data_IF_023614574197
#
_entry.id   IF_023614574197
#
_cell.length_a   1.000
_cell.length_b   1.000
_cell.length_c   1.000
_cell.angle_alpha   90.00
_cell.angle_beta   90.00
_cell.angle_gamma   90.00
#
_symmetry.space_group_name_H-M   'P 1'
#
loop_
_entity.id
_entity.type
_entity.pdbx_description
1 polymer ?
#
# COMPACT_ATOMS: atom_id res chain seq x y z
N UNK A 1 -26.08 32.35 23.17
CA UNK A 1 -26.78 30.92 23.20
C UNK A 1 -25.30 29.98 22.94
N UNK A 2 -25.36 28.87 23.91
CA UNK A 2 -24.23 28.00 24.12
C UNK A 2 -24.95 26.55 22.32
N UNK A 3 -24.26 26.47 21.54
CA UNK A 3 -24.04 25.56 20.56
C UNK A 3 -23.96 24.34 21.59
N UNK A 4 -24.53 23.89 21.44
CA UNK A 4 -24.59 22.28 22.15
C UNK A 4 -23.84 21.67 20.68
N UNK A 5 -23.06 20.75 21.42
CA UNK A 5 -22.50 19.76 20.35
C UNK A 5 -23.23 18.99 19.58
N UNK A 6 -23.82 19.14 18.29
CA UNK A 6 -24.73 18.25 18.03
C UNK A 6 -24.60 16.93 17.97
N UNK A 7 -24.84 15.72 18.23
CA UNK A 7 -24.15 14.40 18.18
C UNK A 7 -24.24 13.80 16.79
N UNK A 8 -22.35 13.74 16.68
CA UNK A 8 -21.96 14.32 15.35
C UNK A 8 -22.43 12.56 15.03
N UNK A 9 -23.05 12.00 13.97
CA UNK A 9 -23.52 11.05 13.11
C UNK A 9 -21.99 10.00 12.97
N UNK A 10 -21.49 9.27 13.67
CA UNK A 10 -20.39 8.60 13.38
C UNK A 10 -20.67 7.78 12.36
N UNK A 11 -19.38 8.35 11.55
CA UNK A 11 -19.22 7.41 10.17
C UNK A 11 -19.22 5.85 10.56
N UNK A 12 -19.82 4.78 9.33
CA UNK A 12 -20.19 3.49 9.63
C UNK A 12 -18.39 3.40 9.81
N UNK A 13 -17.97 1.74 10.46
CA UNK A 13 -16.44 1.54 10.28
C UNK A 13 -16.26 1.21 9.28
N UNK A 14 -14.76 1.32 8.45
CA UNK A 14 -14.26 1.03 7.13
C UNK A 14 -14.23 0.01 7.14
N UNK A 15 -14.55 -1.38 6.15
CA UNK A 15 -13.92 -2.62 6.15
C UNK A 15 -12.27 -2.86 6.10
N UNK A 16 -12.18 -3.68 7.09
CA UNK A 16 -11.05 -3.95 7.07
C UNK A 16 -9.90 -3.90 6.68
N UNK A 17 -10.33 -4.80 5.14
CA UNK A 17 -9.23 -4.18 3.96
C UNK A 17 -8.80 -3.15 3.34
N UNK A 18 -9.96 -2.29 3.65
CA UNK A 18 -9.09 -1.13 3.12
C UNK A 18 -8.27 -0.64 3.96
N UNK A 19 -8.08 -1.00 5.24
CA UNK A 19 -7.15 -0.12 6.32
C UNK A 19 -5.97 -1.09 6.25
N UNK A 20 -5.38 -2.05 5.33
CA UNK A 20 -4.81 -2.63 5.38
C UNK A 20 -3.66 -2.37 3.43
N UNK A 21 -2.47 -2.49 3.98
CA UNK A 21 -2.12 -2.04 2.77
C UNK A 21 -1.55 -2.61 1.72
N UNK A 22 -1.42 -4.09 2.90
CA UNK A 22 -1.06 -5.33 1.99
C UNK A 22 -2.25 -5.86 0.59
N UNK A 23 -3.16 -5.53 0.78
CA UNK A 23 -4.26 -5.67 -0.34
C UNK A 23 -3.78 -4.64 -1.55
N UNK A 24 -3.43 -3.61 -1.52
CA UNK A 24 -3.10 -2.87 -2.13
C UNK A 24 -2.05 -3.08 -3.30
N UNK A 25 -0.48 -3.19 -2.24
CA UNK A 25 0.35 -4.03 -2.79
C UNK A 25 0.35 -5.31 -3.69
N UNK A 26 -0.55 -6.10 -3.05
CA UNK A 26 -0.57 -7.36 -4.42
C UNK A 26 -1.43 -6.99 -5.30
N UNK A 27 -2.39 -6.22 -5.24
CA UNK A 27 -3.02 -6.27 -6.75
C UNK A 27 -2.26 -5.25 -7.56
N UNK A 28 -1.53 -4.19 -6.27
CA UNK A 28 -0.79 -3.28 -7.94
C UNK A 28 0.56 -4.07 -8.85
N UNK A 29 1.21 -5.26 -7.19
CA UNK A 29 2.13 -5.75 -8.21
C UNK A 29 1.52 -6.87 -8.77
N UNK A 30 0.59 -7.64 -8.72
CA UNK A 30 0.16 -8.39 -9.66
C UNK A 30 -0.50 -7.93 -10.87
N UNK A 31 -0.72 -6.74 -11.01
CA UNK A 31 -1.20 -5.79 -12.31
C UNK A 31 0.30 -5.70 -13.40
N UNK A 32 1.30 -5.18 -12.04
CA UNK A 32 2.76 -4.51 -13.15
C UNK A 32 3.46 -6.01 -13.53
N UNK A 33 3.19 -7.56 -12.59
CA UNK A 33 3.88 -8.44 -13.27
C UNK A 33 2.60 -9.32 -14.47
N UNK A 34 1.59 -9.26 -14.88
CA UNK A 34 0.57 -9.32 -15.69
C UNK A 34 1.35 -8.33 -16.68
N UNK A 35 1.17 -7.26 -16.51
CA UNK A 35 2.09 -6.14 -17.63
C UNK A 35 3.49 -6.23 -18.10
N UNK A 36 3.86 -6.83 -17.34
CA UNK A 36 5.40 -7.18 -17.64
C UNK A 36 5.39 -8.42 -18.35
N UNK A 37 4.66 -9.78 -18.03
CA UNK A 37 4.41 -10.72 -19.03
C UNK A 37 3.99 -10.53 -20.21
N UNK A 38 2.64 -9.44 -20.50
CA UNK A 38 1.65 -9.31 -21.59
C UNK A 38 3.41 -8.85 -22.47
N UNK A 39 3.45 -7.59 -22.01
CA UNK A 39 5.00 -7.34 -22.79
C UNK A 39 6.10 -7.70 -23.45
N UNK A 40 6.31 -9.16 -22.87
CA UNK A 40 7.33 -9.70 -23.22
C UNK A 40 6.63 -11.07 -24.03
N UNK A 41 5.44 -11.34 -24.31
CA UNK A 41 4.36 -12.62 -24.79
C UNK A 41 3.74 -12.51 -25.70
N UNK A 42 3.11 -10.52 -25.93
CA UNK A 42 2.75 -10.26 -27.33
C UNK A 42 3.29 -9.55 -27.94
N UNK A 43 3.67 -9.54 -29.06
CA UNK A 43 4.24 -8.87 -29.94
C UNK A 43 4.27 -7.81 -30.29
N UNK A 44 2.91 -7.25 -30.25
CA UNK A 44 2.09 -5.91 -30.37
C UNK A 44 2.59 -4.95 -28.88
N UNK A 45 2.94 -5.69 -27.83
CA UNK A 45 3.39 -4.89 -26.37
C UNK A 45 4.49 -4.79 -25.98
N UNK A 46 5.28 -4.76 -26.96
CA UNK A 46 6.58 -4.63 -26.70
C UNK A 46 7.45 -3.53 -26.29
N UNK A 47 6.20 -2.42 -27.37
CA UNK A 47 6.21 -1.12 -26.27
C UNK A 47 6.44 -0.74 -25.12
N UNK A 48 5.68 -1.32 -24.58
CA UNK A 48 5.33 -1.47 -22.89
C UNK A 48 6.25 -1.74 -21.84
N UNK A 49 7.61 -2.86 -22.27
CA UNK A 49 8.41 -3.55 -21.29
C UNK A 49 8.93 -2.73 -20.54
N UNK A 50 9.52 -0.96 -21.40
CA UNK A 50 10.23 -0.27 -20.02
C UNK A 50 9.36 0.29 -19.32
N UNK A 51 8.49 0.46 -19.14
CA UNK A 51 7.17 0.95 -18.47
C UNK A 51 6.89 -0.11 -17.01
N UNK A 52 6.39 -1.40 -17.91
CA UNK A 52 6.19 -2.41 -17.14
C UNK A 52 7.46 -2.87 -16.17
N UNK A 53 8.69 -2.56 -16.17
CA UNK A 53 9.75 -2.97 -16.10
C UNK A 53 9.95 -1.69 -14.78
N UNK A 54 9.89 -0.59 -15.05
CA UNK A 54 9.90 0.47 -13.86
C UNK A 54 8.51 0.45 -12.96
N UNK A 55 7.51 -0.31 -13.50
CA UNK A 55 6.30 -0.73 -12.63
C UNK A 55 6.57 -1.59 -11.47
N UNK A 56 7.65 -2.64 -12.21
CA UNK A 56 7.79 -3.92 -11.18
C UNK A 56 9.01 -2.93 -9.98
N UNK A 57 10.06 -2.80 -10.61
CA UNK A 57 10.84 -1.95 -9.90
C UNK A 57 10.73 -0.34 -8.76
N UNK A 58 9.59 -0.15 -9.08
CA UNK A 58 9.37 1.00 -8.50
C UNK A 58 8.17 0.42 -6.98
N UNK A 59 7.43 -1.11 -7.34
CA UNK A 59 6.57 -1.63 -6.55
C UNK A 59 7.60 -2.09 -5.68
N UNK A 60 8.58 -2.79 -6.09
CA UNK A 60 9.66 -3.54 -5.16
C UNK A 60 9.80 -2.13 -4.33
N UNK A 61 10.55 -1.27 -4.69
CA UNK A 61 11.47 -0.12 -3.97
C UNK A 61 10.58 0.22 -2.68
N UNK A 62 9.08 0.92 -2.80
CA UNK A 62 8.16 1.38 -2.09
C UNK A 62 7.77 -0.14 -0.98
N UNK A 63 7.33 -1.02 -1.60
CA UNK A 63 7.27 -2.21 -1.00
C UNK A 63 8.68 -2.63 0.28
N UNK A 64 9.49 -2.58 0.15
CA UNK A 64 10.81 -2.38 0.26
C UNK A 64 11.10 -1.64 1.68
N UNK A 65 10.96 -0.05 1.47
CA UNK A 65 10.87 0.47 2.00
C UNK A 65 9.89 0.60 3.30
N UNK A 66 8.65 0.39 3.18
CA UNK A 66 7.70 -0.06 3.89
C UNK A 66 8.10 -1.14 5.12
N UNK A 67 8.15 -2.56 4.28
CA UNK A 67 8.37 -3.13 5.10
C UNK A 67 10.15 -2.99 6.64
N UNK A 68 10.88 -1.77 5.87
CA UNK A 68 11.85 -1.23 6.43
C UNK A 68 11.24 -0.12 7.90
N UNK A 69 10.40 0.17 7.15
CA UNK A 69 9.44 1.17 7.96
C UNK A 69 9.01 0.90 9.13
N UNK A 70 8.19 -0.53 9.07
CA UNK A 70 7.13 -1.64 9.97
C UNK A 70 8.49 -1.75 10.29
N UNK A 71 9.71 -2.28 10.20
CA UNK A 71 10.31 -3.06 11.52
C UNK A 71 11.05 -2.05 11.93
N UNK A 72 11.32 -0.78 11.64
CA UNK A 72 11.98 0.32 12.35
C UNK A 72 10.56 0.88 13.52
N UNK A 73 9.13 0.86 13.51
CA UNK A 73 8.17 1.52 14.26
C UNK A 73 8.53 -0.33 15.10
N UNK A 74 8.38 -1.45 14.87
CA UNK A 74 8.41 -2.59 15.61
C UNK A 74 9.57 -2.64 16.46
N UNK A 75 10.71 -1.83 16.57
CA UNK A 75 12.13 -1.08 17.09
C UNK A 75 11.73 -0.15 18.57
N UNK A 76 10.52 0.62 17.78
CA UNK A 76 10.46 1.98 18.79
C UNK A 76 11.51 2.94 18.31
N UNK A 77 11.41 3.11 17.01
CA UNK A 77 12.80 3.81 16.11
C UNK A 77 11.69 5.63 16.22
N UNK A 78 12.19 6.17 16.92
CA UNK A 78 12.10 8.02 17.01
C UNK A 78 11.56 8.50 15.81
N UNK A 79 12.14 7.90 14.60
CA UNK A 79 12.09 8.00 12.81
C UNK A 79 11.16 7.46 12.25
N UNK A 80 10.40 6.37 12.87
CA UNK A 80 9.67 5.03 12.29
C UNK A 80 8.52 6.17 11.59
N UNK A 81 7.70 5.79 10.89
CA UNK A 81 6.22 6.62 10.55
C UNK A 81 5.27 6.49 11.04
N UNK A 82 4.69 7.38 11.91
CA UNK A 82 3.72 7.04 13.40
C UNK A 82 2.62 6.13 12.21
N UNK A 83 1.52 5.74 13.02
CA UNK A 83 0.23 4.78 12.74
C UNK A 83 0.56 3.04 11.92
N UNK A 84 1.84 2.62 11.57
CA UNK A 84 2.79 1.57 11.62
C UNK A 84 2.17 0.45 12.65
N UNK A 85 1.91 1.11 14.17
CA UNK A 85 1.69 0.20 15.46
C UNK A 85 0.57 -0.44 15.20
N UNK A 86 -0.35 0.14 14.69
CA UNK A 86 -2.06 0.21 14.22
C UNK A 86 -1.49 -1.89 13.19
N UNK A 87 -0.67 -2.03 13.00
CA UNK A 87 -0.42 -3.27 11.95
C UNK A 87 0.18 -4.24 13.35
N UNK A 88 0.56 -4.12 14.24
CA UNK A 88 1.15 -4.47 15.78
C UNK A 88 0.28 -5.14 16.38
N UNK A 89 -0.99 -4.29 16.77
CA UNK A 89 -1.88 -4.23 17.49
C UNK A 89 -2.97 -5.29 17.05
N UNK A 90 -3.01 -5.32 15.82
CA UNK A 90 -3.88 -6.23 14.83
C UNK A 90 -3.10 -8.03 15.07
N UNK A 91 -2.17 -8.46 16.01
CA UNK A 91 -1.77 -9.69 15.97
C UNK A 91 -2.29 -10.20 17.61
#
# INVERSE_FOLDING_TARGET
MSVEPGEGRKPPPLPPALLEVWPVIAVGALAWLVAGAAAFLVPSLHGWRPVSLAGLAVGLLGTAIFVWQLAAARRGSRGAQAGLETYLHRR
#
